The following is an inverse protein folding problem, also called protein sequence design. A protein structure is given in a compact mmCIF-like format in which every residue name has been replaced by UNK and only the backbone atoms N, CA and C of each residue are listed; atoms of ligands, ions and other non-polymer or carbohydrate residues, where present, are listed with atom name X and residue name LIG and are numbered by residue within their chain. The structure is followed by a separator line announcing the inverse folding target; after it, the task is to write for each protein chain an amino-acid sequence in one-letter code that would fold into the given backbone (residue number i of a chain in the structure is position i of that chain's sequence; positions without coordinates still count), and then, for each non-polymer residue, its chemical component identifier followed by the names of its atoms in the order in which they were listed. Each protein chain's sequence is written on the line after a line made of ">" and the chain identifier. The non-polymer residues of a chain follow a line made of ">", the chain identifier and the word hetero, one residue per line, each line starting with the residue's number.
data_IF_075822386396
#
_entry.id   IF_075822386396
#
_cell.length_a   1.000
_cell.length_b   1.000
_cell.length_c   1.000
_cell.angle_alpha   90.00
_cell.angle_beta   90.00
_cell.angle_gamma   90.00
#
_symmetry.space_group_name_H-M   'P 1'
#
loop_
_entity.id
_entity.type
_entity.pdbx_description
1 polymer ?
#
# COMPACT_ATOMS: atom_id res chain seq x y z
N UNK A 1 5.08 -9.42 9.85
CA UNK A 1 4.96 -10.42 8.88
C UNK A 1 3.98 -10.01 8.23
N UNK A 2 3.51 -9.29 7.16
CA UNK A 2 2.83 -9.35 6.09
C UNK A 2 2.97 -10.15 5.37
N UNK A 3 2.92 -11.76 5.40
CA UNK A 3 3.57 -13.34 5.27
C UNK A 3 3.35 -13.05 3.68
N UNK A 4 4.22 -12.95 2.74
CA UNK A 4 3.72 -13.55 1.20
C UNK A 4 3.24 -12.12 0.37
N UNK A 5 3.00 -11.32 0.87
CA UNK A 5 2.94 -9.98 -0.14
C UNK A 5 3.71 -9.46 -0.93
N UNK A 6 3.34 -9.62 -2.15
CA UNK A 6 4.05 -8.87 -3.11
C UNK A 6 3.91 -7.86 -4.08
N UNK A 7 5.04 -7.24 -4.81
CA UNK A 7 4.45 -6.11 -5.96
C UNK A 7 3.07 -6.69 -7.23
N UNK A 8 2.38 -5.85 -6.92
CA UNK A 8 1.14 -6.07 -7.97
C UNK A 8 -0.08 -7.30 -7.39
N UNK A 9 -0.07 -7.46 -6.31
CA UNK A 9 -0.72 -8.35 -5.80
C UNK A 9 -1.99 -7.42 -5.52
N UNK A 10 -3.54 -7.84 -5.77
CA UNK A 10 -4.69 -7.25 -5.53
C UNK A 10 -4.74 -7.49 -4.09
N UNK A 11 -4.81 -6.31 -3.14
CA UNK A 11 -5.60 -6.37 -1.67
C UNK A 11 -6.49 -5.56 -1.56
N UNK A 12 -7.23 -6.21 -0.33
CA UNK A 12 -8.29 -5.15 0.71
C UNK A 12 -7.62 -4.82 2.02
N UNK A 13 -7.03 -3.67 2.30
CA UNK A 13 -6.67 -3.18 3.58
C UNK A 13 -7.68 -2.47 4.56
N UNK A 14 -7.80 -3.01 5.39
CA UNK A 14 -7.74 -2.01 6.90
C UNK A 14 -7.28 -0.63 7.82
N UNK A 15 -7.52 0.31 7.55
CA UNK A 15 -6.89 1.48 8.39
C UNK A 15 -7.50 1.92 9.36
N UNK A 16 -6.84 2.38 10.14
CA UNK A 16 -7.35 3.63 11.34
C UNK A 16 -6.97 4.85 11.40
N UNK A 17 -7.38 5.99 10.93
CA UNK A 17 -6.95 6.75 11.24
C UNK A 17 -7.54 7.88 11.91
N UNK A 18 -7.13 8.26 12.84
CA UNK A 18 -7.60 9.22 13.99
C UNK A 18 -7.85 11.08 13.38
N UNK A 19 -8.72 11.26 13.70
CA UNK A 19 -9.91 11.14 14.17
C UNK A 19 -11.01 10.63 13.53
N UNK A 20 -10.80 10.26 12.29
CA UNK A 20 -11.76 9.91 11.08
C UNK A 20 -12.04 8.08 11.04
N UNK A 21 -11.64 7.37 11.77
CA UNK A 21 -11.51 5.83 12.51
C UNK A 21 -11.59 4.77 10.92
N UNK A 22 -12.14 4.17 11.07
CA UNK A 22 -11.67 2.99 10.26
C UNK A 22 -12.05 2.89 8.80
N UNK A 23 -11.23 2.60 7.85
CA UNK A 23 -12.02 2.25 6.59
C UNK A 23 -10.78 1.60 5.53
N UNK A 24 -11.49 1.18 4.46
CA UNK A 24 -11.04 0.36 3.42
C UNK A 24 -10.38 0.79 2.20
N UNK A 25 -9.28 0.02 1.65
CA UNK A 25 -8.85 0.34 0.55
C UNK A 25 -8.96 -0.45 0.02
N UNK A 26 -9.41 -0.88 -0.98
CA UNK A 26 -9.01 -2.23 -2.27
C UNK A 26 -7.70 -1.62 -3.47
N UNK A 27 -7.06 -1.99 -3.94
CA UNK A 27 -5.62 -2.00 -5.02
C UNK A 27 -4.68 -2.89 -4.95
N UNK A 28 -4.00 -2.53 -5.87
CA UNK A 28 -2.49 -3.07 -5.79
C UNK A 28 -1.32 -2.43 -4.58
N UNK A 29 -0.90 -3.74 -4.10
CA UNK A 29 0.15 -3.87 -3.08
C UNK A 29 1.33 -3.36 -4.33
N UNK A 30 1.80 -1.84 -4.09
CA UNK A 30 2.85 -1.79 -4.68
C UNK A 30 3.92 -1.05 -3.85
N UNK A 31 5.40 -1.74 -4.61
CA UNK A 31 6.21 -1.39 -3.91
C UNK A 31 6.98 -0.31 -3.60
N UNK A 32 7.70 0.77 -2.93
CA UNK A 32 8.01 1.87 -2.41
C UNK A 32 9.34 1.47 -2.27
N UNK A 33 10.57 1.24 -2.89
CA UNK A 33 11.53 0.97 -2.72
C UNK A 33 12.12 1.91 -2.35
N UNK A 34 12.06 3.44 -2.17
CA UNK A 34 12.51 4.75 -1.64
C UNK A 34 12.62 4.96 -0.22
N UNK A 35 11.33 4.65 0.04
CA UNK A 35 10.72 3.74 1.90
C UNK A 35 11.17 2.48 1.88
N UNK A 36 11.09 1.68 1.42
CA UNK A 36 11.61 0.33 1.89
C UNK A 36 9.96 -0.31 2.36
N UNK A 37 8.76 0.52 1.63
CA UNK A 37 7.52 -0.35 2.28
C UNK A 37 6.81 -1.00 0.91
N UNK A 38 5.85 -1.46 1.34
CA UNK A 38 4.04 -1.29 0.31
C UNK A 38 3.23 -0.44 0.35
N UNK A 39 2.78 0.12 -0.10
CA UNK A 39 1.85 1.17 -0.32
C UNK A 39 0.40 0.69 -1.10
N UNK A 40 -1.03 1.05 -1.07
CA UNK A 40 -1.81 0.52 -1.51
C UNK A 40 -2.60 2.36 -1.67
N UNK A 41 -4.04 2.13 -2.80
CA UNK A 41 -4.42 3.60 -2.86
C UNK A 41 -3.63 5.03 -2.45
N UNK A 42 -2.29 4.64 -3.55
CA UNK A 42 -1.53 6.06 -3.43
C UNK A 42 -0.59 6.86 -2.69
N UNK A 43 -0.59 6.10 -1.12
CA UNK A 43 0.06 6.90 -0.43
C UNK A 43 -0.05 5.59 1.13
N UNK A 44 -1.10 4.83 1.04
CA UNK A 44 -1.16 3.95 2.18
C UNK A 44 -0.09 2.92 2.35
N UNK A 45 0.69 3.02 3.54
CA UNK A 45 1.42 2.25 3.89
C UNK A 45 0.67 0.97 4.57
N UNK A 46 1.24 -0.68 3.70
CA UNK A 46 0.93 -1.71 3.81
C UNK A 46 1.64 -1.94 5.04
N UNK A 47 3.31 -1.93 4.56
CA UNK A 47 4.57 -2.20 5.67
C UNK A 47 5.09 -1.01 6.31
N UNK A 48 5.88 -1.32 7.45
CA UNK A 48 6.76 -0.66 7.64
C UNK A 48 8.07 -0.78 7.01
N UNK A 49 8.74 0.45 7.32
CA UNK A 49 10.13 0.48 6.59
C UNK A 49 10.59 -0.82 6.71
N UNK A 50 11.22 -1.29 5.81
CA UNK A 50 11.74 -2.84 5.97
C UNK A 50 10.96 -3.79 5.60
N UNK A 51 9.92 -3.11 4.85
CA UNK A 51 8.88 -4.22 4.15
C UNK A 51 8.50 -5.46 4.64
N UNK A 52 8.96 -5.49 5.98
CA UNK A 52 8.12 -6.83 6.80
C UNK A 52 7.22 -6.65 7.82
N UNK A 53 7.05 -5.51 8.00
CA UNK A 53 6.05 -5.72 9.41
C UNK A 53 4.62 -4.90 8.83
N UNK A 54 3.30 -5.03 9.66
CA UNK A 54 2.31 -4.36 8.98
C UNK A 54 2.57 -2.74 9.34
N UNK A 55 2.37 -2.00 8.38
CA UNK A 55 2.69 -0.29 9.00
C UNK A 55 1.15 -0.15 10.32
N UNK A 56 1.94 1.33 10.89
CA UNK A 56 1.41 1.42 12.23
C UNK A 56 -0.24 1.41 12.04
N UNK A 57 -0.70 2.08 10.86
CA UNK A 57 -2.22 2.28 10.55
C UNK A 57 -3.19 1.28 10.05
N UNK A 58 -2.39 0.24 9.68
CA UNK A 58 -2.48 -1.14 9.18
C UNK A 58 -3.59 -1.76 10.40
N UNK A 59 -4.66 -2.22 10.12
CA UNK A 59 -5.78 -2.82 11.02
C UNK A 59 -5.80 -4.32 10.71
N UNK A 60 -6.22 -4.37 8.96
CA UNK A 60 -6.21 -5.89 8.51
C UNK A 60 -5.93 -5.69 7.10
N UNK A 61 -5.43 -6.96 6.59
CA UNK A 61 -4.93 -6.85 4.91
C UNK A 61 -5.62 -8.36 4.54
N UNK A 62 -6.15 -8.57 3.36
CA UNK A 62 -6.24 -9.76 2.72
C UNK A 62 -5.85 -9.63 1.48
N UNK A 63 -5.03 -10.41 0.72
CA UNK A 63 -4.34 -10.28 -0.22
C UNK A 63 -5.63 -11.38 -1.31
N UNK A 64 -6.33 -10.66 -2.15
CA UNK A 64 -7.71 -10.86 -3.35
C UNK A 64 -7.28 -11.80 -4.09
N UNK A 65 -6.27 -11.30 -4.76
CA UNK A 65 -5.74 -12.15 -5.98
C UNK A 65 -4.07 -12.01 -5.77
N UNK A 66 -3.27 -12.70 -6.21
CA UNK A 66 -1.76 -12.64 -6.02
C UNK A 66 -1.31 -11.83 -7.49
N UNK A 67 -0.41 -11.50 -7.51
CA UNK A 67 0.23 -11.12 -8.66
C UNK A 67 0.89 -12.20 -9.90
N UNK A 68 0.42 -11.80 -10.87
CA UNK A 68 0.70 -13.23 -11.75
C UNK A 68 -0.68 -13.83 -11.85
N UNK A 69 -1.38 -13.91 -11.77
CA UNK A 69 -3.00 -15.01 -11.29
C UNK A 69 -3.65 -13.75 -12.20
N UNK A 70 -3.92 -12.70 -12.05
CA UNK A 70 -4.36 -11.25 -12.71
C UNK A 70 -3.49 -11.10 -13.82
N UNK A 71 -4.86 -10.43 -15.08
CA UNK A 71 -4.24 -9.77 -16.65
C UNK A 71 -4.13 -8.18 -16.48
N UNK A 72 -4.35 -7.58 -15.14
CA UNK A 72 -4.61 -6.32 -15.02
C UNK A 72 -3.17 -5.28 -15.37
N UNK A 73 -2.75 -4.53 -15.43
CA UNK A 73 -1.64 -3.73 -15.90
C UNK A 73 -1.54 -3.13 -14.50
N UNK A 74 0.08 -4.07 -14.06
CA UNK A 74 0.50 -3.65 -12.48
C UNK A 74 0.93 -2.26 -12.43
N UNK A 75 0.62 -0.87 -11.81
CA UNK A 75 1.34 0.11 -11.63
C UNK A 75 2.88 -0.05 -11.70
N UNK A 76 3.61 0.82 -11.60
CA UNK A 76 5.20 0.55 -11.57
C UNK A 76 5.58 0.93 -10.13
N UNK A 77 6.58 0.61 -9.81
CA UNK A 77 7.11 1.10 -8.10
C UNK A 77 7.09 2.45 -7.81
N UNK A 78 6.95 2.60 -6.70
CA UNK A 78 7.23 3.89 -6.05
C UNK A 78 8.42 4.38 -6.00
N UNK A 79 9.47 4.94 -6.64
CA UNK A 79 10.73 5.30 -7.17
C UNK A 79 10.82 6.71 -6.52
N UNK A 80 9.92 7.48 -6.55
CA UNK A 80 9.74 8.91 -5.91
C UNK A 80 8.10 9.27 -5.70
N UNK A 81 8.10 9.77 -3.95
CA UNK A 81 6.86 10.38 -4.49
C UNK A 81 6.79 11.72 -5.02
N UNK A 82 5.64 11.76 -5.66
CA UNK A 82 5.46 13.39 -6.13
C UNK A 82 5.78 14.59 -4.95
N UNK A 83 6.06 15.19 -5.67
CA UNK A 83 6.78 16.92 -4.43
C UNK A 83 5.15 17.14 -4.38
N UNK A 84 4.55 17.25 -3.19
CA UNK A 84 3.66 18.29 -2.50
C UNK A 84 3.91 19.58 -3.24
N UNK A 85 3.16 19.71 -4.38
CA UNK A 85 2.76 20.50 -5.05
C UNK A 85 1.27 21.24 -3.91
N UNK A 86 1.62 22.12 -2.87
CA UNK A 86 0.64 22.80 -2.12
C UNK A 86 -0.20 23.31 -3.26
N UNK A 87 -1.49 23.40 -3.09
CA UNK A 87 -2.55 25.10 -3.94
C UNK A 87 -1.27 25.84 -3.38
N UNK A 88 -0.82 26.95 -4.34
CA UNK A 88 -1.02 28.43 -3.66
C UNK A 88 -2.24 28.88 -3.59
N UNK A 89 -2.38 28.84 -2.14
CA UNK A 89 -3.21 30.12 -1.43
C UNK A 89 -2.56 31.17 -1.19
#
# INVERSE_FOLDING_TARGET
>A
MVAGLNHGDIVTAVFEQVPYGLFTITGFAVAAPVAGVFAVGGGWYLTNRDGHFPAARLVDIEIIVEAGVHGLPIPAPIVRWPETSAPID
#
